data_IF_648679888736
#
_entry.id   IF_648679888736
#
_cell.length_a   1.000
_cell.length_b   1.000
_cell.length_c   1.000
_cell.angle_alpha   90.00
_cell.angle_beta   90.00
_cell.angle_gamma   90.00
#
_symmetry.space_group_name_H-M   'P 1'
#
loop_
_entity.id
_entity.type
_entity.pdbx_description
1 polymer ?
#
# COMPACT_ATOMS: atom_id res chain seq x y z
N UNK A 1 17.00 14.94 -18.63
CA UNK A 1 16.31 14.46 -19.52
C UNK A 1 15.30 14.60 -19.10
N UNK A 2 14.27 15.16 -20.16
CA UNK A 2 12.59 15.54 -20.03
C UNK A 2 12.13 15.24 -19.37
N UNK A 3 11.95 15.58 -17.96
CA UNK A 3 10.60 15.44 -17.12
C UNK A 3 9.07 15.56 -17.94
N UNK A 4 8.51 15.03 -18.97
CA UNK A 4 7.17 15.41 -19.03
C UNK A 4 6.50 15.02 -18.07
N UNK A 5 6.10 16.29 -17.49
CA UNK A 5 4.72 16.68 -16.46
C UNK A 5 3.69 16.36 -16.95
N UNK A 6 3.50 14.95 -17.13
CA UNK A 6 2.18 14.06 -17.77
C UNK A 6 1.45 13.28 -16.76
N UNK A 7 0.40 13.57 -16.50
CA UNK A 7 -0.67 13.00 -15.99
C UNK A 7 -1.54 11.57 -16.78
N UNK A 8 -1.35 10.74 -16.94
CA UNK A 8 -2.06 10.16 -17.74
C UNK A 8 -2.94 9.35 -17.06
N UNK A 9 -3.95 9.55 -17.36
CA UNK A 9 -5.48 9.19 -17.21
C UNK A 9 -5.85 7.67 -18.23
N UNK A 10 -6.43 6.48 -16.90
CA UNK A 10 -7.35 5.53 -18.23
C UNK A 10 -8.20 4.62 -17.73
N UNK A 11 -9.26 4.70 -18.06
CA UNK A 11 -10.68 4.42 -17.97
C UNK A 11 -11.16 3.36 -16.78
N UNK A 12 -11.51 2.86 -15.81
CA UNK A 12 -11.38 2.18 -14.92
C UNK A 12 -11.75 0.83 -15.79
N UNK A 13 -12.41 0.17 -16.16
CA UNK A 13 -13.01 -0.95 -17.44
C UNK A 13 -12.19 -0.74 -18.72
N UNK A 14 -11.04 -0.12 -18.88
CA UNK A 14 -9.48 -0.27 -19.46
C UNK A 14 -8.46 -0.99 -18.40
N UNK A 15 -8.56 -0.35 -17.75
CA UNK A 15 -7.74 -0.93 -16.47
C UNK A 15 -8.27 -2.40 -16.19
N UNK A 16 -9.50 -2.64 -15.89
CA UNK A 16 -9.72 -4.07 -15.39
C UNK A 16 -10.16 -4.82 -16.51
N UNK A 17 -9.34 -4.65 -17.52
CA UNK A 17 -9.25 -5.88 -18.50
C UNK A 17 -8.40 -6.59 -18.69
N UNK A 18 -8.25 -8.06 -18.79
CA UNK A 18 -6.74 -8.85 -18.55
C UNK A 18 -5.59 -8.23 -20.11
N UNK A 19 -4.98 -8.50 -20.27
CA UNK A 19 -4.27 -7.37 -21.32
C UNK A 19 -4.39 -6.34 -22.16
N UNK A 20 -5.03 -5.73 -21.59
CA UNK A 20 -5.31 -4.22 -21.81
C UNK A 20 -4.49 -3.20 -21.64
N UNK A 21 -3.30 -3.99 -20.63
CA UNK A 21 -2.35 -2.83 -19.80
C UNK A 21 -1.22 -3.18 -20.96
N UNK A 22 -0.63 -1.60 -20.83
CA UNK A 22 1.21 -1.62 -21.28
C UNK A 22 2.04 -2.87 -20.94
N UNK A 23 3.19 -3.07 -22.02
CA UNK A 23 3.85 -4.43 -21.42
C UNK A 23 5.44 -3.55 -20.60
N UNK A 24 5.00 -2.46 -20.90
CA UNK A 24 6.61 -1.61 -19.94
C UNK A 24 5.94 -0.83 -18.67
N UNK A 25 6.85 -1.33 -18.01
CA UNK A 25 6.93 -0.49 -16.21
C UNK A 25 6.05 0.86 -16.05
N UNK A 26 4.98 1.33 -15.32
CA UNK A 26 5.04 2.81 -15.99
C UNK A 26 5.36 4.07 -15.02
N UNK A 27 6.39 3.57 -14.32
CA UNK A 27 7.39 4.39 -13.17
C UNK A 27 8.73 4.00 -14.00
N UNK A 28 8.99 3.20 -14.63
CA UNK A 28 10.75 3.08 -15.19
C UNK A 28 10.72 2.68 -16.68
N UNK A 29 9.89 2.30 -17.30
CA UNK A 29 9.86 2.28 -18.90
C UNK A 29 10.54 0.79 -19.18
N UNK A 30 10.74 0.20 -17.99
CA UNK A 30 10.97 -1.32 -18.56
C UNK A 30 10.53 -2.06 -18.19
N UNK A 31 10.52 -3.06 -19.22
CA UNK A 31 10.05 -4.13 -19.94
C UNK A 31 9.55 -5.07 -18.28
N UNK A 32 8.26 -5.19 -18.47
CA UNK A 32 7.25 -6.28 -17.23
C UNK A 32 8.12 -7.82 -16.97
N UNK A 33 8.70 -8.21 -16.22
CA UNK A 33 8.84 -8.95 -15.85
C UNK A 33 7.92 -10.06 -14.97
N UNK A 34 6.71 -9.32 -14.50
CA UNK A 34 5.69 -10.18 -13.51
C UNK A 34 4.33 -9.03 -13.64
N UNK A 35 3.31 -9.47 -14.08
CA UNK A 35 1.79 -8.90 -14.19
C UNK A 35 0.82 -9.21 -12.47
N UNK A 36 0.63 -7.95 -11.82
CA UNK A 36 0.43 -8.40 -10.64
C UNK A 36 -1.48 -7.79 -10.74
N UNK A 37 -2.21 -8.35 -10.46
CA UNK A 37 -3.44 -8.35 -10.03
C UNK A 37 -3.38 -7.48 -9.25
N UNK A 38 -4.37 -6.03 -8.72
CA UNK A 38 -4.78 -5.42 -7.44
C UNK A 38 -5.67 -4.64 -7.41
N UNK A 39 -6.10 -4.05 -6.47
CA UNK A 39 -7.45 -3.26 -6.24
C UNK A 39 -6.88 -1.90 -5.69
N UNK A 40 -7.35 -0.68 -6.36
CA UNK A 40 -6.94 0.34 -6.09
C UNK A 40 -8.25 0.58 -5.45
N UNK A 41 -8.05 1.47 -4.19
CA UNK A 41 -9.35 2.71 -3.47
C UNK A 41 -9.06 3.61 -3.74
N UNK A 42 -10.35 4.71 -3.88
CA UNK A 42 -10.06 6.06 -4.21
C UNK A 42 -9.55 6.77 -2.80
N UNK A 43 -8.71 7.58 -2.71
CA UNK A 43 -8.76 8.42 -1.44
C UNK A 43 -10.17 9.27 -1.31
N UNK A 44 -10.95 8.72 -0.22
CA UNK A 44 -11.74 9.68 -0.21
C UNK A 44 -10.89 10.32 1.42
N UNK A 45 -11.50 11.83 0.63
CA UNK A 45 -11.40 13.18 1.38
C UNK A 45 -11.96 13.06 2.98
N UNK A 46 -11.87 11.87 4.25
CA UNK A 46 -12.97 12.54 5.19
C UNK A 46 -12.45 13.65 5.92
N UNK A 47 -13.79 14.41 5.22
CA UNK A 47 -14.52 15.83 5.83
C UNK A 47 -14.48 15.63 7.04
N UNK A 48 -13.39 16.10 8.04
CA UNK A 48 -13.75 16.24 9.65
C UNK A 48 -12.14 16.65 10.29
N UNK A 49 -12.20 16.82 11.24
CA UNK A 49 -11.41 17.52 12.35
C UNK A 49 -10.52 16.57 13.17
N UNK A 50 -9.93 16.18 12.55
CA UNK A 50 -8.99 15.12 13.21
C UNK A 50 -8.20 15.07 15.01
N UNK A 51 -8.63 16.22 15.70
CA UNK A 51 -8.50 16.36 16.87
C UNK A 51 -9.58 16.46 17.86
N UNK A 52 -10.73 16.49 17.58
CA UNK A 52 -11.51 16.72 18.35
C UNK A 52 -12.50 15.99 18.28
N UNK A 53 -12.42 14.65 17.93
CA UNK A 53 -12.82 13.43 18.01
C UNK A 53 -12.49 12.26 18.69
N UNK A 54 -10.98 12.06 19.34
CA UNK A 54 -10.48 11.36 20.03
C UNK A 54 -10.91 11.56 21.71
N UNK A 55 -11.52 12.29 21.68
CA UNK A 55 -11.40 12.62 23.14
C UNK A 55 -12.94 12.19 23.87
N UNK A 56 -14.06 11.94 23.12
CA UNK A 56 -15.38 11.79 23.44
C UNK A 56 -16.10 10.71 22.96
N UNK A 57 -15.73 9.81 22.16
CA UNK A 57 -16.40 8.89 21.98
C UNK A 57 -15.89 7.62 21.06
N UNK A 58 -14.61 7.45 21.33
CA UNK A 58 -13.36 6.50 21.13
C UNK A 58 -13.30 5.42 19.92
N UNK A 59 -14.67 4.32 20.15
CA UNK A 59 -14.66 2.82 19.57
C UNK A 59 -16.02 3.32 18.56
N UNK A 60 -17.10 4.23 18.76
CA UNK A 60 -18.55 3.83 17.96
C UNK A 60 -17.87 5.38 16.94
N UNK A 61 -17.15 6.05 17.29
CA UNK A 61 -16.78 7.07 15.92
C UNK A 61 -15.70 6.63 14.92
N UNK A 62 -14.83 5.19 15.69
CA UNK A 62 -14.06 4.30 14.63
C UNK A 62 -14.95 4.03 13.59
N UNK A 63 -15.62 2.85 14.27
CA UNK A 63 -17.12 2.13 13.11
C UNK A 63 -17.80 2.66 12.42
N UNK A 64 -18.51 4.14 12.93
CA UNK A 64 -18.98 5.06 12.35
C UNK A 64 -18.19 5.24 11.28
N UNK A 65 -16.89 5.61 11.04
CA UNK A 65 -15.50 6.31 9.80
C UNK A 65 -15.22 4.69 8.99
N UNK A 66 -15.31 3.82 10.16
CA UNK A 66 -15.06 2.52 8.96
C UNK A 66 -16.19 2.25 7.95
N UNK A 67 -17.46 2.51 8.17
CA UNK A 67 -18.58 2.49 7.38
C UNK A 67 -18.43 3.60 6.70
N UNK A 68 -18.12 4.39 7.02
CA UNK A 68 -18.26 6.21 5.96
C UNK A 68 -17.20 6.16 5.31
N UNK A 69 -15.99 5.08 5.23
CA UNK A 69 -15.17 4.83 4.57
C UNK A 69 -15.90 3.80 3.55
N UNK A 70 -16.07 2.51 4.10
CA UNK A 70 -16.34 2.01 3.39
C UNK A 70 -17.27 1.79 2.06
N UNK A 71 -18.48 3.13 2.61
CA UNK A 71 -20.09 3.22 1.69
C UNK A 71 -19.08 4.36 0.72
N UNK A 72 -17.89 5.12 0.79
CA UNK A 72 -17.52 6.34 -0.05
C UNK A 72 -16.45 6.31 -0.78
N UNK A 73 -15.60 4.59 -0.35
CA UNK A 73 -14.43 4.32 -1.09
C UNK A 73 -15.08 3.37 -2.40
N UNK A 74 -14.67 4.39 -3.83
CA UNK A 74 -14.85 3.36 -4.77
C UNK A 74 -13.69 2.84 -5.30
N UNK A 75 -13.98 1.59 -5.79
CA UNK A 75 -12.68 0.73 -5.68
C UNK A 75 -12.34 0.31 -7.91
N UNK A 76 -11.44 0.34 -8.35
CA UNK A 76 -11.11 0.27 -9.51
C UNK A 76 -10.63 -1.39 -9.15
N UNK A 77 -10.88 -2.49 -10.23
CA UNK A 77 -9.93 -3.70 -10.14
C UNK A 77 -9.29 -3.04 -11.64
N UNK A 78 -8.27 -3.71 -10.97
CA UNK A 78 -6.26 -3.69 -11.94
C UNK A 78 -6.26 -4.77 -12.31
N UNK A 79 -6.53 -5.02 -13.47
CA UNK A 79 -5.50 -6.26 -14.19
C UNK A 79 -4.50 -6.54 -14.48
N UNK A 80 -3.18 -7.01 -13.94
CA UNK A 80 -2.16 -7.40 -14.99
C UNK A 80 -1.17 -6.34 -15.04
N UNK A 81 -1.02 -5.70 -13.99
CA UNK A 81 -0.56 -4.03 -13.72
C UNK A 81 1.13 -4.66 -14.52
N UNK A 82 1.96 -4.38 -14.94
CA UNK A 82 3.26 -4.71 -15.73
C UNK A 82 4.44 -3.81 -14.16
N UNK A 83 4.69 -4.92 -13.52
CA UNK A 83 6.12 -4.72 -12.82
C UNK A 83 7.28 -5.21 -13.30
N UNK A 84 8.63 -4.04 -13.56
CA UNK A 84 9.67 -4.18 -13.96
C UNK A 84 10.66 -5.02 -13.19
N UNK A 85 11.60 -6.16 -13.14
CA UNK A 85 12.70 -5.78 -12.40
C UNK A 85 13.04 -5.07 -11.06
N UNK A 86 13.45 -3.72 -11.32
CA UNK A 86 13.15 -2.89 -9.84
C UNK A 86 12.21 -2.71 -9.28
N UNK A 87 10.92 -3.06 -9.54
CA UNK A 87 9.66 -2.65 -8.37
C UNK A 87 9.73 -3.95 -7.98
N UNK A 88 9.74 -5.06 -9.04
CA UNK A 88 9.79 -6.79 -7.94
C UNK A 88 10.65 -6.65 -7.39
N UNK A 89 11.85 -6.02 -6.88
CA UNK A 89 12.72 -6.51 -6.12
C UNK A 89 12.63 -5.45 -5.05
N UNK A 90 12.35 -3.80 -5.34
CA UNK A 90 12.39 -3.25 -4.15
C UNK A 90 10.91 -3.75 -3.32
N UNK A 91 9.49 -4.26 -4.38
CA UNK A 91 8.91 -4.67 -3.52
C UNK A 91 9.01 -5.65 -2.75
N UNK A 92 10.23 -6.93 -2.94
CA UNK A 92 10.68 -8.30 -1.99
C UNK A 92 10.78 -7.32 -1.17
N UNK A 93 11.97 -6.62 -0.90
CA UNK A 93 13.04 -5.81 -0.18
C UNK A 93 12.05 -5.39 0.87
N UNK A 94 10.92 -4.61 0.31
CA UNK A 94 9.96 -4.12 1.94
C UNK A 94 9.05 -5.00 2.27
N UNK A 95 8.46 -5.92 1.88
CA UNK A 95 7.68 -6.80 2.32
C UNK A 95 8.82 -8.16 3.48
N UNK A 96 9.54 -8.33 2.49
CA UNK A 96 10.63 -9.17 3.68
C UNK A 96 11.10 -7.97 5.04
N UNK A 97 11.42 -6.74 5.22
CA UNK A 97 11.20 -5.85 6.08
C UNK A 97 10.60 -5.91 6.85
N UNK A 98 9.26 -5.72 6.32
CA UNK A 98 7.87 -5.49 7.37
C UNK A 98 8.07 -6.61 7.99
N UNK A 99 8.54 -8.09 7.19
CA UNK A 99 7.91 -9.43 7.61
C UNK A 99 8.65 -9.55 8.93
N UNK A 100 9.91 -9.36 8.71
CA UNK A 100 11.18 -9.64 9.69
C UNK A 100 10.64 -8.67 11.15
N UNK A 101 10.40 -7.23 10.46
CA UNK A 101 9.83 -6.36 12.05
C UNK A 101 8.67 -7.10 12.29
N UNK A 102 7.60 -7.45 11.98
CA UNK A 102 6.11 -7.71 12.51
C UNK A 102 6.35 -9.59 13.28
N UNK A 103 7.22 -10.60 12.41
CA UNK A 103 7.08 -11.87 13.10
C UNK A 103 8.54 -11.81 13.72
N UNK A 104 9.52 -10.98 13.82
CA UNK A 104 10.57 -10.79 14.52
C UNK A 104 9.86 -10.22 16.20
N UNK A 105 9.40 -8.89 15.97
CA UNK A 105 8.61 -7.78 16.98
C UNK A 105 7.62 -9.38 17.93
N UNK A 106 6.42 -10.16 16.80
CA UNK A 106 5.81 -11.31 17.34
C UNK A 106 6.54 -12.13 18.04
N UNK A 107 7.56 -12.93 17.77
CA UNK A 107 8.41 -13.92 18.46
C UNK A 107 8.75 -13.20 19.71
N UNK A 108 9.58 -12.11 19.14
CA UNK A 108 10.35 -11.45 21.28
C UNK A 108 9.34 -11.26 22.14
N UNK A 109 8.07 -10.90 22.07
CA UNK A 109 6.75 -10.76 22.52
C UNK A 109 6.21 -11.87 23.32
N UNK A 110 6.06 -12.46 22.60
CA UNK A 110 5.38 -13.94 22.89
C UNK A 110 6.60 -15.00 23.61
N UNK A 111 7.31 -14.96 22.88
CA UNK A 111 8.85 -15.74 23.61
C UNK A 111 9.18 -15.14 24.87
N UNK A 112 9.24 -13.60 25.21
CA UNK A 112 9.16 -13.18 26.28
C UNK A 112 8.24 -13.50 27.72
N UNK A 113 7.31 -13.39 27.00
CA UNK A 113 6.26 -13.75 28.19
C UNK A 113 6.17 -15.48 27.97
N UNK A 114 6.20 -16.24 27.78
CA UNK A 114 6.60 -17.48 27.46
C UNK A 114 7.73 -17.81 28.51
N UNK A 115 8.76 -16.95 28.29
CA UNK A 115 9.85 -17.33 29.67
C UNK A 115 9.74 -16.58 31.11
N UNK A 116 9.09 -15.11 30.91
CA UNK A 116 8.72 -14.76 32.17
C UNK A 116 7.43 -15.87 33.25
N UNK A 117 6.38 -16.21 32.28
CA UNK A 117 5.73 -17.20 32.85
C UNK A 117 6.31 -18.29 33.60
N UNK A 118 7.63 -18.88 33.38
CA UNK A 118 8.15 -20.10 33.69
C UNK A 118 9.41 -19.80 35.01
N UNK A 119 10.23 -18.69 34.85
CA UNK A 119 11.17 -18.32 35.33
C UNK A 119 10.48 -16.99 36.43
N UNK A 120 11.17 -16.93 37.24
CA UNK A 120 11.63 -15.70 38.33
C UNK A 120 12.46 -14.92 38.07
N UNK A 121 12.55 -13.62 38.66
CA UNK A 121 13.78 -12.72 38.82
C UNK A 121 14.21 -12.06 37.54
N UNK A 122 13.55 -12.55 36.05
CA UNK A 122 14.47 -11.39 34.92
C UNK A 122 13.58 -10.63 34.72
N UNK A 123 13.53 -9.34 35.07
CA UNK A 123 12.72 -7.87 34.58
C UNK A 123 13.15 -7.56 33.11
N UNK A 124 13.93 -7.80 32.54
CA UNK A 124 14.91 -7.36 31.35
C UNK A 124 13.71 -7.48 30.39
N UNK A 125 12.97 -8.97 30.58
CA UNK A 125 12.31 -9.89 29.88
C UNK A 125 10.81 -9.38 29.51
N UNK A 126 10.49 -8.09 30.19
CA UNK A 126 9.98 -6.69 30.61
C UNK A 126 10.03 -5.90 29.27
N UNK A 127 10.74 -5.52 29.21
CA UNK A 127 11.60 -4.66 27.94
C UNK A 127 11.79 -5.20 26.85
N UNK A 128 12.48 -6.70 26.85
CA UNK A 128 12.02 -7.22 25.36
C UNK A 128 10.53 -7.36 25.14
N UNK A 129 9.47 -7.58 26.47
CA UNK A 129 8.39 -8.16 25.55
C UNK A 129 7.87 -6.55 25.20
N UNK A 130 8.01 -5.28 25.45
CA UNK A 130 7.69 -4.04 24.84
C UNK A 130 7.61 -3.88 23.78
N UNK A 131 9.59 -3.61 23.55
CA UNK A 131 10.48 -3.89 22.44
C UNK A 131 9.65 -4.47 21.35
N UNK A 132 9.44 -5.99 21.60
CA UNK A 132 8.68 -6.63 20.39
C UNK A 132 7.54 -6.31 19.95
N UNK A 133 6.56 -5.84 21.28
CA UNK A 133 4.94 -4.78 20.99
C UNK A 133 5.77 -4.08 20.25
N UNK A 134 6.67 -2.97 20.26
CA UNK A 134 6.48 -1.61 19.38
C UNK A 134 6.90 -1.90 17.64
N UNK A 135 7.83 -3.16 17.43
CA UNK A 135 8.24 -3.53 15.99
C UNK A 135 7.40 -3.87 15.47
N UNK A 136 5.77 -4.37 15.70
CA UNK A 136 4.99 -5.17 14.98
C UNK A 136 3.73 -3.45 14.68
N UNK A 137 3.49 -3.18 15.13
CA UNK A 137 3.21 -1.76 14.35
C UNK A 137 3.99 -0.95 13.58
N UNK A 138 5.20 -0.68 14.18
CA UNK A 138 6.19 -0.05 12.67
C UNK A 138 6.70 -0.80 12.12
N UNK A 139 5.84 -2.22 11.50
CA UNK A 139 6.22 -3.07 10.01
C UNK A 139 5.36 -2.38 9.67
N UNK A 140 4.62 -2.00 9.64
CA UNK A 140 3.69 -1.05 8.32
C UNK A 140 3.94 -0.25 7.54
N UNK A 141 4.89 0.93 8.28
CA UNK A 141 6.10 1.39 7.28
C UNK A 141 6.43 0.98 6.31
N UNK A 142 7.49 0.11 6.28
CA UNK A 142 8.10 -0.35 5.37
C UNK A 142 6.97 -1.62 4.16
N UNK A 143 5.93 -2.11 5.51
CA UNK A 143 4.42 -2.09 4.03
C UNK A 143 3.98 -1.61 3.12
N UNK A 144 3.82 -0.39 3.90
CA UNK A 144 3.05 0.52 2.88
C UNK A 144 4.06 0.74 1.45
N UNK A 145 5.34 1.21 2.06
CA UNK A 145 6.52 1.18 1.14
C UNK A 145 6.79 0.13 -0.08
N UNK A 146 6.37 -1.12 0.42
CA UNK A 146 6.36 -2.00 -0.19
C UNK A 146 4.97 -2.18 -1.39
N UNK A 147 4.05 -1.19 -1.13
CA UNK A 147 2.62 -1.29 -1.38
C UNK A 147 2.48 -1.06 -2.91
N UNK A 148 1.96 -2.08 -3.77
CA UNK A 148 1.68 -1.97 -5.13
C UNK A 148 1.12 -0.06 -5.01
N UNK A 149 -0.03 0.50 -4.77
CA UNK A 149 -0.17 1.69 -5.20
C UNK A 149 0.95 2.85 -5.11
N UNK A 150 1.83 2.49 -4.10
CA UNK A 150 3.18 3.26 -4.08
C UNK A 150 4.25 3.24 -4.91
N UNK A 151 4.51 2.06 -5.37
CA UNK A 151 5.34 1.64 -6.14
C UNK A 151 5.04 1.83 -7.47
N UNK A 152 3.44 1.80 -7.93
CA UNK A 152 2.98 2.20 -9.57
C UNK A 152 2.58 3.55 -9.31
N UNK A 153 2.68 4.24 -8.63
CA UNK A 153 2.58 5.46 -9.12
C UNK A 153 0.93 5.63 -8.89
N UNK A 154 0.30 4.65 -9.32
CA UNK A 154 -1.49 4.64 -9.82
C UNK A 154 -1.99 4.99 -8.33
N UNK A 155 -3.04 5.59 -8.68
CA UNK A 155 -4.43 6.34 -8.03
C UNK A 155 -5.33 6.27 -8.88
N UNK A 156 -6.60 5.82 -8.16
CA UNK A 156 -8.19 5.98 -8.43
C UNK A 156 -8.18 7.60 -8.51
N UNK A 157 -8.77 8.24 -9.48
CA UNK A 157 -9.52 9.27 -9.68
C UNK A 157 -10.77 9.61 -8.13
N UNK A 158 -10.80 10.54 -7.68
CA UNK A 158 -12.09 10.68 -6.26
C UNK A 158 -13.50 10.09 -6.75
N UNK A 159 -13.96 9.73 -7.84
CA UNK A 159 -15.34 9.36 -8.28
C UNK A 159 -15.14 7.61 -8.66
N UNK A 160 -13.88 7.38 -8.86
CA UNK A 160 -13.73 5.64 -9.06
C UNK A 160 -13.73 5.39 -10.64
N UNK A 161 -13.88 6.33 -11.13
CA UNK A 161 -14.19 6.16 -12.55
C UNK A 161 -12.84 6.08 -13.51
N UNK A 162 -11.45 6.71 -12.85
CA UNK A 162 -10.38 6.29 -13.55
C UNK A 162 -8.88 5.92 -12.94
N UNK A 163 -8.06 5.33 -13.53
CA UNK A 163 -6.87 5.20 -12.89
C UNK A 163 -5.63 6.18 -13.03
N UNK A 164 -4.85 7.23 -12.60
CA UNK A 164 -4.52 8.54 -12.51
C UNK A 164 -3.09 8.13 -12.55
N UNK A 165 -2.32 7.70 -13.09
CA UNK A 165 -0.57 7.66 -13.28
C UNK A 165 -0.10 9.18 -13.21
N UNK A 166 0.56 9.47 -12.32
CA UNK A 166 1.24 10.41 -12.13
C UNK A 166 2.57 10.24 -12.60
N UNK A 167 3.21 11.26 -13.14
CA UNK A 167 4.48 11.12 -14.00
C UNK A 167 5.12 9.94 -14.61
N UNK A 168 4.06 8.82 -15.60
CA UNK A 168 4.40 7.68 -16.07
C UNK A 168 5.79 8.06 -17.01
N UNK A 169 6.67 6.73 -16.88
CA UNK A 169 7.60 6.77 -18.27
C UNK A 169 7.25 6.95 -19.73
N UNK A 170 7.76 7.61 -20.75
CA UNK A 170 7.92 7.58 -22.16
C UNK A 170 7.33 6.22 -22.54
N UNK A 171 8.12 5.16 -22.61
CA UNK A 171 7.93 3.90 -23.30
C UNK A 171 6.38 3.49 -22.68
N UNK A 172 5.64 3.67 -20.98
CA UNK A 172 4.28 3.22 -20.76
C UNK A 172 3.45 4.05 -21.66
N UNK A 173 3.68 5.37 -21.34
CA UNK A 173 2.93 6.24 -22.05
C UNK A 173 2.25 5.95 -23.54
N UNK A 174 3.75 5.68 -24.68
CA UNK A 174 3.34 5.10 -26.34
C UNK A 174 2.75 4.06 -26.12
N UNK A 175 2.25 3.07 -25.31
CA UNK A 175 1.65 1.73 -25.49
C UNK A 175 0.53 2.31 -24.61
N UNK A 176 0.12 3.71 -23.94
CA UNK A 176 -1.26 3.63 -23.83
C UNK A 176 -1.94 4.06 -24.97
N UNK A 177 -3.17 3.67 -24.84
CA UNK A 177 -4.17 4.17 -26.05
C UNK A 177 -4.22 6.22 -25.82
N UNK A 178 -4.05 6.76 -27.01
CA UNK A 178 -3.81 8.33 -26.59
C UNK A 178 -5.79 8.39 -26.59
N UNK A 179 -6.05 8.97 -25.47
CA UNK A 179 -7.77 9.50 -25.51
C UNK A 179 -7.86 10.48 -26.44
N UNK A 180 -8.47 9.92 -27.36
CA UNK A 180 -9.79 10.62 -28.23
C UNK A 180 -10.79 11.26 -27.50
#
# INVERSE_FOLDING_TARGET
>A
MPHHDGVVTLPAEFVGRPGSLPRHCSRHGLPAVRQKDFVLQSKVKIKGNRFLQVGGRGVLGMAERLDQHRRNVRVADVKGWPLCRKCTRTRAWWLTVASVLFFGGLAAFAGALIVAGVTDGMPWLAGVAVAGFVLMPLSAFPFVLGSLPRLTGAQTSPDGASVIVTNPSEAFAAEVPSAR
#
